data_IF_101878210610
#
_entry.id   IF_101878210610
#
_cell.length_a   1.000
_cell.length_b   1.000
_cell.length_c   1.000
_cell.angle_alpha   90.00
_cell.angle_beta   90.00
_cell.angle_gamma   90.00
#
_symmetry.space_group_name_H-M   'P 1'
#
loop_
_entity.id
_entity.type
_entity.pdbx_description
1 polymer ?
#
# COMPACT_ATOMS: atom_id res chain seq x y z
N UNK A 1 25.05 -30.61 30.00
CA UNK A 1 25.03 -30.00 28.51
C UNK A 1 24.19 -29.12 28.54
N UNK A 2 24.83 -27.12 28.52
CA UNK A 2 23.88 -26.26 28.64
C UNK A 2 23.64 -26.23 26.85
N UNK A 3 22.19 -26.37 26.90
CA UNK A 3 21.67 -25.86 26.06
C UNK A 3 21.38 -24.18 25.84
N UNK A 4 22.31 -23.97 25.08
CA UNK A 4 22.07 -21.94 24.81
C UNK A 4 20.97 -22.20 23.39
N UNK A 5 20.01 -22.05 23.71
CA UNK A 5 18.86 -21.64 22.49
C UNK A 5 19.50 -20.11 22.29
N UNK A 6 19.72 -20.37 21.11
CA UNK A 6 20.26 -19.16 20.30
C UNK A 6 19.03 -18.63 19.80
N UNK A 7 18.62 -17.45 20.34
CA UNK A 7 17.55 -16.46 19.65
C UNK A 7 17.97 -15.98 18.32
N UNK A 8 17.30 -15.90 17.45
CA UNK A 8 17.63 -15.22 16.16
C UNK A 8 17.82 -14.06 16.28
N UNK A 9 18.87 -13.85 15.58
CA UNK A 9 19.91 -12.29 15.30
C UNK A 9 18.41 -11.16 15.22
N UNK A 10 17.73 -11.72 14.25
CA UNK A 10 16.46 -10.66 14.10
C UNK A 10 15.55 -10.20 15.34
N UNK A 11 15.14 -11.14 16.01
CA UNK A 11 13.85 -10.83 17.05
C UNK A 11 14.88 -10.35 18.21
N UNK A 12 15.97 -10.34 18.50
CA UNK A 12 17.01 -10.17 19.44
C UNK A 12 17.13 -8.72 19.11
N UNK A 13 16.95 -8.17 17.87
CA UNK A 13 17.61 -6.71 17.24
C UNK A 13 16.21 -6.17 17.74
N UNK A 14 14.78 -6.30 17.25
CA UNK A 14 13.54 -5.97 17.92
C UNK A 14 13.23 -5.60 18.82
N UNK A 15 13.12 -6.64 20.06
CA UNK A 15 13.42 -6.64 21.57
C UNK A 15 14.52 -5.55 22.03
N UNK A 16 15.62 -5.51 21.51
CA UNK A 16 16.40 -4.32 21.64
C UNK A 16 15.59 -3.03 21.48
N UNK A 17 15.42 -2.93 20.62
CA UNK A 17 14.56 -1.68 19.84
C UNK A 17 13.20 -1.13 20.75
N UNK A 18 12.47 -1.93 20.88
CA UNK A 18 11.00 -2.33 22.14
C UNK A 18 11.49 -1.66 23.24
N UNK A 19 12.37 -2.29 23.58
CA UNK A 19 13.17 -2.39 25.33
C UNK A 19 13.52 -0.62 25.40
N UNK A 20 14.14 -0.30 24.02
CA UNK A 20 14.98 1.26 24.39
C UNK A 20 13.61 1.96 23.83
N UNK A 21 12.72 1.91 23.32
CA UNK A 21 11.50 2.59 23.17
C UNK A 21 10.52 2.99 24.27
N UNK A 22 10.17 1.79 25.12
CA UNK A 22 9.65 1.70 26.22
C UNK A 22 9.95 2.59 27.51
N UNK A 23 11.25 2.66 27.55
CA UNK A 23 12.12 3.16 28.20
C UNK A 23 12.47 4.33 28.29
N UNK A 24 11.75 5.49 27.48
CA UNK A 24 11.82 6.59 27.61
C UNK A 24 10.75 7.57 28.26
N UNK A 25 11.25 8.53 28.68
CA UNK A 25 10.68 9.11 29.87
C UNK A 25 9.15 9.98 28.66
N UNK A 26 9.31 10.34 27.77
CA UNK A 26 8.91 11.24 26.91
C UNK A 26 8.08 10.32 25.89
N UNK A 27 7.95 9.26 25.80
CA UNK A 27 7.58 8.43 24.93
C UNK A 27 6.34 8.84 24.21
N UNK A 28 5.07 8.89 24.96
CA UNK A 28 3.73 9.06 24.44
C UNK A 28 4.10 10.62 23.38
N UNK A 29 4.44 11.82 23.62
CA UNK A 29 4.61 12.64 22.89
C UNK A 29 5.34 13.04 21.92
N UNK A 30 6.53 11.74 22.25
CA UNK A 30 7.55 11.85 20.85
C UNK A 30 6.58 11.03 19.33
N UNK A 31 6.05 9.75 20.35
CA UNK A 31 5.36 8.98 19.38
C UNK A 31 4.13 9.89 18.59
N UNK A 32 3.51 10.26 19.48
CA UNK A 32 2.33 11.29 19.03
C UNK A 32 2.19 12.38 17.63
N UNK A 33 3.88 12.64 18.26
CA UNK A 33 4.80 13.89 17.17
C UNK A 33 5.26 12.77 15.65
N UNK A 34 4.82 11.76 15.90
CA UNK A 34 5.50 11.49 14.60
C UNK A 34 4.68 11.68 13.33
N UNK A 35 4.57 11.53 12.56
CA UNK A 35 3.80 11.47 11.21
C UNK A 35 3.65 10.30 11.02
N UNK A 36 1.94 10.14 10.67
CA UNK A 36 1.16 8.74 10.42
C UNK A 36 2.31 7.61 9.83
N UNK A 37 2.70 7.83 8.67
CA UNK A 37 3.56 6.87 8.16
C UNK A 37 4.75 6.82 8.70
N UNK A 38 5.46 7.44 9.52
CA UNK A 38 6.88 6.81 10.30
C UNK A 38 6.44 6.24 11.06
N UNK A 39 5.34 6.53 12.07
CA UNK A 39 4.48 5.15 12.57
C UNK A 39 4.07 3.72 12.21
N UNK A 40 3.40 4.23 11.36
CA UNK A 40 2.91 3.06 10.14
C UNK A 40 4.75 1.72 10.34
N UNK A 41 5.63 2.62 9.68
CA UNK A 41 7.20 1.79 9.50
C UNK A 41 7.65 1.01 10.62
N UNK A 42 7.19 1.64 11.98
CA UNK A 42 7.51 1.70 13.02
C UNK A 42 6.94 0.63 13.57
N UNK A 43 5.85 0.65 13.78
CA UNK A 43 4.73 -0.71 14.19
C UNK A 43 5.28 -1.97 12.86
N UNK A 44 5.59 -1.70 11.78
CA UNK A 44 5.96 -3.01 11.11
C UNK A 44 6.96 -3.42 10.97
N UNK A 45 7.94 -2.69 11.68
CA UNK A 45 9.36 -2.66 11.53
C UNK A 45 9.16 -4.27 13.61
N UNK A 46 8.86 -3.42 14.47
CA UNK A 46 8.09 -3.82 15.40
C UNK A 46 7.60 -5.60 15.31
N UNK A 47 6.69 -5.81 14.70
CA UNK A 47 5.50 -6.51 14.39
C UNK A 47 4.85 -5.92 15.23
N UNK A 48 3.19 -6.67 14.74
CA UNK A 48 1.81 -5.24 15.28
C UNK A 48 1.89 -6.57 16.76
N UNK A 49 2.18 -7.39 16.63
CA UNK A 49 1.74 -8.86 17.91
C UNK A 49 2.77 -7.97 19.09
N UNK A 50 4.04 -7.39 18.82
CA UNK A 50 4.82 -6.84 19.73
C UNK A 50 4.71 -5.20 19.97
N UNK A 51 3.91 -4.77 19.09
CA UNK A 51 3.55 -3.03 18.84
C UNK A 51 2.68 -2.59 20.44
N UNK A 52 1.83 -3.05 20.91
CA UNK A 52 0.47 -2.95 22.44
C UNK A 52 0.73 -1.67 22.38
N UNK A 53 2.18 -1.33 23.13
CA UNK A 53 2.31 -0.04 24.51
C UNK A 53 2.33 1.03 23.18
N UNK A 54 2.79 0.57 21.85
CA UNK A 54 3.26 1.69 20.75
C UNK A 54 1.63 2.09 20.30
N UNK A 55 0.65 1.28 19.83
CA UNK A 55 -0.67 1.05 19.52
C UNK A 55 -1.62 1.87 20.25
N UNK A 56 -1.45 1.66 21.59
CA UNK A 56 -1.97 1.73 22.72
C UNK A 56 -2.03 3.66 22.84
N UNK A 57 -0.66 4.46 22.20
CA UNK A 57 -0.30 5.51 22.69
C UNK A 57 -0.69 6.52 21.30
N UNK A 58 -0.94 5.78 19.99
CA UNK A 58 -1.16 6.03 18.58
C UNK A 58 -2.46 7.48 18.74
N UNK A 59 -2.17 7.75 18.04
CA UNK A 59 -3.17 8.85 17.43
C UNK A 59 -4.32 8.29 16.89
N UNK A 60 -5.53 8.51 16.38
CA UNK A 60 -6.52 8.06 15.09
C UNK A 60 -5.74 8.25 14.11
N UNK A 61 -4.84 9.60 13.29
CA UNK A 61 -4.48 9.58 12.16
C UNK A 61 -3.52 8.07 11.88
N UNK A 62 -2.28 8.48 13.06
CA UNK A 62 -1.61 7.01 12.78
C UNK A 62 -1.83 5.53 13.00
N UNK A 63 -2.83 5.10 13.47
CA UNK A 63 -3.81 3.75 13.31
C UNK A 63 -4.45 3.55 11.83
N UNK A 64 -5.40 4.84 11.45
CA UNK A 64 -5.65 5.01 10.38
C UNK A 64 -4.49 4.28 9.18
N UNK A 65 -3.38 5.17 9.20
CA UNK A 65 -2.27 4.95 8.26
C UNK A 65 -1.82 3.72 8.45
N UNK A 66 -1.43 2.63 9.58
CA UNK A 66 -0.94 1.69 9.92
C UNK A 66 -1.87 0.69 9.02
N UNK A 67 -3.52 1.06 9.38
CA UNK A 67 -4.57 0.16 8.82
C UNK A 67 -4.24 -0.12 7.30
N UNK A 68 -4.21 0.93 6.35
CA UNK A 68 -4.28 1.98 5.47
C UNK A 68 -3.53 0.94 5.08
N UNK A 69 -2.07 0.30 5.28
CA UNK A 69 -0.29 -0.28 4.94
C UNK A 69 -0.47 -1.94 5.34
N UNK A 70 -1.27 -2.82 6.22
CA UNK A 70 -1.28 -3.97 7.09
C UNK A 70 -2.71 -4.61 7.44
N UNK A 71 -3.48 -3.92 6.69
CA UNK A 71 -4.93 -4.70 6.71
C UNK A 71 -5.66 -5.03 5.39
N UNK A 72 -4.95 -4.69 4.54
CA UNK A 72 -5.11 -5.00 3.01
C UNK A 72 -4.42 -5.43 2.26
N UNK A 73 -4.82 -6.65 1.77
CA UNK A 73 -3.78 -7.52 1.07
C UNK A 73 -4.42 -7.49 -0.45
N UNK A 74 -3.55 -7.84 -1.34
CA UNK A 74 -4.14 -8.45 -2.60
C UNK A 74 -3.22 -9.81 -3.48
N UNK A 75 -3.69 -10.71 -3.86
CA UNK A 75 -2.95 -12.11 -4.14
C UNK A 75 -1.49 -11.35 -4.90
N UNK A 76 -2.05 -11.16 -5.94
CA UNK A 76 -0.92 -9.94 -7.04
C UNK A 76 -0.86 -8.96 -7.36
N UNK A 77 0.05 -7.67 -7.44
CA UNK A 77 0.41 -6.75 -7.75
C UNK A 77 -0.72 -6.20 -9.16
N UNK A 78 -1.31 -5.01 -8.97
CA UNK A 78 -2.18 -4.92 -9.85
C UNK A 78 -3.35 -5.28 -9.65
N UNK A 79 -3.57 -6.33 -8.57
CA UNK A 79 -5.44 -6.47 -8.33
C UNK A 79 -5.68 -6.16 -6.83
N UNK A 80 -7.21 -6.36 -6.87
CA UNK A 80 -7.74 -5.63 -5.96
C UNK A 80 -7.27 -5.45 -4.86
N UNK A 81 -6.92 -4.62 -3.84
CA UNK A 81 -6.88 -4.79 -2.61
C UNK A 81 -7.88 -5.18 -1.33
N UNK A 82 -8.18 -5.86 -0.83
CA UNK A 82 -9.14 -6.35 -0.08
C UNK A 82 -8.61 -6.34 1.43
N UNK A 83 -9.78 -6.22 2.52
CA UNK A 83 -9.71 -6.15 3.74
C UNK A 83 -9.57 -7.65 4.30
N UNK A 84 -8.35 -7.41 4.92
CA UNK A 84 -8.11 -8.86 5.51
C UNK A 84 -8.34 -8.58 7.39
N UNK A 85 -9.98 -9.81 6.99
CA UNK A 85 -10.50 -9.57 9.01
C UNK A 85 -9.54 -10.05 9.72
N UNK A 86 -9.10 -11.18 9.05
CA UNK A 86 -8.14 -12.45 10.37
C UNK A 86 -6.99 -10.99 10.36
N UNK A 87 -7.05 -10.19 9.74
CA UNK A 87 -5.39 -9.36 9.95
C UNK A 87 -6.02 -8.18 11.29
N UNK A 88 -7.29 -8.31 11.14
CA UNK A 88 -7.98 -7.06 12.11
C UNK A 88 -8.27 -7.46 13.39
N UNK A 89 -8.55 -8.73 13.30
CA UNK A 89 -8.41 -9.51 14.80
C UNK A 89 -7.42 -9.65 15.44
N UNK A 90 -6.04 -9.67 15.37
CA UNK A 90 -4.45 -9.62 15.76
C UNK A 90 -4.75 -8.06 16.20
N UNK A 91 -4.67 -7.25 15.58
CA UNK A 91 -4.77 -5.98 16.00
C UNK A 91 -5.98 -5.51 16.70
N UNK A 92 -7.23 -6.16 16.68
CA UNK A 92 -8.27 -6.07 17.89
C UNK A 92 -7.05 -6.50 19.10
N UNK A 93 -7.10 -7.47 19.28
CA UNK A 93 -5.85 -8.82 20.67
C UNK A 93 -5.21 -7.38 21.10
N UNK A 94 -3.91 -6.88 20.15
CA UNK A 94 -3.30 -5.76 20.68
C UNK A 94 -3.49 -4.65 21.48
N UNK A 95 -4.96 -4.09 20.60
CA UNK A 95 -5.81 -2.91 21.67
C UNK A 95 -6.09 -3.58 22.78
N UNK A 96 -7.03 -4.30 22.19
CA UNK A 96 -7.61 -5.09 24.08
C UNK A 96 -6.35 -5.32 25.16
N UNK A 97 -5.44 -5.99 24.83
CA UNK A 97 -4.06 -5.90 25.77
C UNK A 97 -3.96 -4.63 26.61
N UNK A 98 -3.83 -3.36 25.80
CA UNK A 98 -3.80 -2.31 26.47
C UNK A 98 -5.61 -1.44 27.22
N UNK A 99 -6.14 -2.58 27.00
CA UNK A 99 -7.58 -2.12 27.88
C UNK A 99 -8.67 -2.07 27.22
N UNK A 100 -10.27 -3.24 27.45
CA UNK A 100 -11.42 -3.19 26.97
C UNK A 100 -11.99 -1.22 26.53
N UNK A 101 -11.96 -0.72 27.63
CA UNK A 101 -11.98 0.76 27.04
C UNK A 101 -11.56 1.41 26.10
N UNK A 102 -10.07 1.23 26.26
CA UNK A 102 -9.03 1.81 25.23
C UNK A 102 -9.42 1.11 23.95
N UNK A 103 -10.33 0.09 23.49
CA UNK A 103 -9.58 -0.48 22.09
C UNK A 103 -11.41 -0.46 21.93
N UNK A 104 -12.26 -0.07 22.96
CA UNK A 104 -13.76 0.70 22.38
C UNK A 104 -13.76 1.93 22.13
N UNK A 105 -12.81 2.78 22.88
CA UNK A 105 -12.71 4.38 22.65
C UNK A 105 -12.17 4.59 21.14
N UNK A 106 -11.22 3.50 20.97
CA UNK A 106 -9.98 3.33 19.42
C UNK A 106 -11.14 3.44 18.43
N UNK A 107 -12.11 1.91 18.32
CA UNK A 107 -12.88 1.40 17.15
C UNK A 107 -14.07 2.96 17.15
N UNK A 108 -14.56 3.58 18.48
CA UNK A 108 -15.33 4.56 18.26
C UNK A 108 -14.67 5.52 17.44
N UNK A 109 -13.56 6.21 17.60
CA UNK A 109 -12.75 7.14 16.49
C UNK A 109 -12.55 6.70 14.97
N UNK A 110 -12.75 5.29 14.60
CA UNK A 110 -12.67 4.81 13.08
C UNK A 110 -14.29 4.87 12.45
N UNK A 111 -14.06 5.29 11.14
CA UNK A 111 -14.98 5.40 10.32
C UNK A 111 -16.12 3.95 10.68
N UNK A 112 -17.19 4.46 10.82
CA UNK A 112 -18.22 3.51 10.82
C UNK A 112 -18.54 1.98 9.86
N UNK A 113 -18.40 2.69 8.46
CA UNK A 113 -18.09 1.74 7.47
C UNK A 113 -17.16 0.84 7.99
N UNK A 114 -16.17 1.03 8.05
CA UNK A 114 -14.72 0.13 8.15
C UNK A 114 -14.51 -0.53 9.11
N UNK A 115 -15.74 -0.34 10.41
CA UNK A 115 -15.50 -1.14 11.58
C UNK A 115 -16.97 -2.10 11.14
N UNK A 116 -17.91 -1.88 10.27
CA UNK A 116 -18.94 -2.88 10.25
C UNK A 116 -18.39 -3.39 9.48
N UNK A 117 -17.24 -3.28 7.97
CA UNK A 117 -16.86 -4.19 7.21
C UNK A 117 -15.70 -5.23 7.91
N UNK A 118 -15.29 -4.54 9.03
CA UNK A 118 -14.11 -5.66 9.37
C UNK A 118 -15.03 -6.56 10.26
N UNK A 119 -16.07 -6.10 11.45
CA UNK A 119 -16.63 -7.00 12.48
C UNK A 119 -17.93 -8.06 11.37
N UNK A 120 -18.19 -7.60 10.20
CA UNK A 120 -18.88 -8.32 9.43
C UNK A 120 -18.28 -9.69 8.55
N UNK A 121 -16.71 -9.50 8.61
CA UNK A 121 -15.66 -10.50 8.32
C UNK A 121 -15.61 -11.52 9.28
N UNK A 122 -15.69 -11.14 10.86
CA UNK A 122 -15.22 -11.90 11.36
C UNK A 122 -16.75 -12.35 12.20
N UNK A 123 -18.21 -12.04 12.01
CA UNK A 123 -19.57 -12.10 12.47
C UNK A 123 -20.15 -12.25 11.44
N UNK A 124 -21.05 -13.68 12.18
CA UNK A 124 -22.72 -13.39 11.37
C UNK A 124 -23.51 -12.80 12.21
N UNK A 125 -24.30 -11.82 12.19
CA UNK A 125 -25.44 -11.06 12.83
C UNK A 125 -26.44 -11.46 12.97
N UNK A 126 -27.45 -11.63 13.81
CA UNK A 126 -28.73 -11.72 13.39
C UNK A 126 -29.32 -11.24 14.32
N UNK A 127 -30.56 -10.99 14.03
CA UNK A 127 -31.99 -10.24 14.77
C UNK A 127 -32.87 -11.75 15.50
N UNK A 128 -32.51 -11.69 16.50
CA UNK A 128 -33.19 -12.65 17.46
C UNK A 128 -34.59 -13.31 17.10
N UNK A 129 -35.65 -12.22 17.14
CA UNK A 129 -37.33 -12.14 16.80
C UNK A 129 -36.93 -12.58 15.49
N UNK A 130 -36.34 -12.24 14.47
CA UNK A 130 -36.46 -12.75 13.01
C UNK A 130 -35.92 -14.36 12.31
N UNK A 131 -35.00 -14.56 13.79
CA UNK A 131 -33.92 -15.74 13.77
C UNK A 131 -35.40 -16.81 14.19
N UNK A 132 -36.04 -16.36 15.62
CA UNK A 132 -36.89 -17.21 16.11
C UNK A 132 -38.58 -17.56 14.77
N UNK A 133 -38.35 -16.43 13.96
CA UNK A 133 -39.82 -16.04 13.52
C UNK A 133 -39.23 -17.41 12.21
N UNK A 134 -38.38 -17.51 11.63
CA UNK A 134 -37.82 -18.12 11.05
C UNK A 134 -37.66 -19.67 10.98
N UNK A 135 -37.03 -20.21 12.69
CA UNK A 135 -37.00 -21.68 12.91
C UNK A 135 -38.52 -21.76 13.23
N UNK A 136 -39.56 -20.57 13.43
CA UNK A 136 -41.44 -21.44 13.35
C UNK A 136 -41.71 -21.58 12.43
N UNK A 137 -41.18 -20.93 11.03
CA UNK A 137 -41.75 -21.28 10.12
C UNK A 137 -41.55 -22.32 9.40
N UNK A 138 -40.27 -22.49 9.53
CA UNK A 138 -39.52 -23.59 8.99
C UNK A 138 -39.51 -25.02 9.03
N UNK A 139 -39.93 -25.60 7.96
CA UNK A 139 -40.06 -27.68 9.01
C UNK A 139 -39.21 -28.12 9.56
N UNK A 140 -39.51 -28.96 10.53
CA UNK A 140 -38.95 -29.52 11.72
C UNK A 140 -37.97 -30.33 11.46
N UNK A 141 -37.27 -30.58 10.15
CA UNK A 141 -36.02 -31.26 9.92
C UNK A 141 -35.12 -29.93 9.62
N UNK A 142 -35.86 -28.74 9.08
CA UNK A 142 -34.47 -27.69 8.59
C UNK A 142 -34.29 -26.92 10.03
N UNK A 143 -35.36 -26.70 10.64
CA UNK A 143 -35.39 -26.28 12.15
C UNK A 143 -34.25 -26.89 12.83
N UNK A 144 -34.46 -28.42 13.38
CA UNK A 144 -33.77 -28.69 13.76
C UNK A 144 -32.22 -29.00 13.39
N UNK A 145 -31.92 -28.81 11.82
CA UNK A 145 -30.80 -28.77 11.70
C UNK A 145 -29.69 -27.56 11.71
N UNK A 146 -30.63 -26.50 11.44
CA UNK A 146 -30.34 -24.96 11.95
C UNK A 146 -29.84 -24.77 13.59
N UNK A 147 -30.77 -25.42 14.12
CA UNK A 147 -30.35 -25.31 15.83
C UNK A 147 -29.25 -25.87 16.35
N UNK A 148 -29.13 -27.30 15.50
CA UNK A 148 -27.82 -27.72 15.72
C UNK A 148 -26.18 -27.33 14.87
N UNK A 149 -26.71 -26.97 13.56
CA UNK A 149 -25.72 -25.55 13.73
C UNK A 149 -25.16 -24.96 14.40
N UNK A 150 -26.26 -24.15 15.41
CA UNK A 150 -26.00 -22.74 16.32
C UNK A 150 -25.16 -23.96 17.49
N UNK A 151 -25.95 -24.58 18.14
CA UNK A 151 -25.13 -25.57 19.14
C UNK A 151 -23.78 -25.97 18.91
N UNK A 152 -22.83 -25.93 17.76
CA UNK A 152 -21.40 -26.08 16.81
C UNK A 152 -21.10 -24.96 16.73
N UNK A 153 -21.22 -23.83 16.74
CA UNK A 153 -21.23 -22.64 16.38
C UNK A 153 -20.58 -21.76 17.42
N UNK A 154 -19.25 -21.08 17.80
CA UNK A 154 -19.41 -19.89 19.06
C UNK A 154 -20.30 -19.04 18.57
N UNK A 155 -21.56 -18.64 19.36
CA UNK A 155 -22.95 -17.84 19.70
C UNK A 155 -22.52 -16.71 20.99
N UNK A 156 -23.36 -15.96 20.79
CA UNK A 156 -23.62 -15.46 22.49
C UNK A 156 -24.40 -14.32 21.75
N UNK A 157 -25.75 -14.56 22.98
CA UNK A 157 -26.81 -13.18 22.69
C UNK A 157 -26.74 -12.19 23.12
N UNK A 158 -26.83 -10.86 22.62
CA UNK A 158 -26.36 -9.38 22.97
C UNK A 158 -27.25 -8.55 22.58
N UNK A 159 -28.33 -8.61 23.29
CA UNK A 159 -29.48 -7.58 23.19
C UNK A 159 -30.40 -7.32 22.55
N UNK A 160 -30.93 -9.10 21.78
CA UNK A 160 -31.68 -9.13 20.90
C UNK A 160 -31.32 -9.23 19.74
N UNK A 161 -29.43 -9.51 19.65
CA UNK A 161 -29.15 -10.01 18.56
C UNK A 161 -28.31 -10.94 18.84
N UNK A 162 -28.31 -12.53 17.90
CA UNK A 162 -27.08 -13.42 18.11
C UNK A 162 -26.16 -13.49 16.99
N UNK A 163 -24.70 -13.53 17.72
CA UNK A 163 -23.82 -13.30 17.10
C UNK A 163 -23.16 -14.75 17.13
N UNK A 164 -22.50 -14.82 15.79
CA UNK A 164 -22.12 -16.04 15.62
C UNK A 164 -20.60 -15.82 15.16
N UNK A 165 -19.80 -16.90 15.06
CA UNK A 165 -18.20 -16.38 14.70
C UNK A 165 -18.38 -17.37 13.41
N UNK A 166 -17.87 -16.20 12.23
CA UNK A 166 -17.93 -16.89 11.11
C UNK A 166 -16.32 -18.02 11.04
N UNK A 167 -15.42 -17.35 12.04
CA UNK A 167 -14.45 -18.28 12.74
C UNK A 167 -13.85 -18.32 13.81
N UNK A 168 -13.16 -19.50 14.58
CA UNK A 168 -13.16 -19.73 15.49
C UNK A 168 -11.82 -18.31 16.20
N UNK A 169 -10.46 -17.94 15.18
CA UNK A 169 -9.82 -17.23 15.64
C UNK A 169 -10.37 -15.60 15.44
N UNK A 170 -9.81 -14.96 16.72
CA UNK A 170 -10.81 -13.40 17.00
C UNK A 170 -11.94 -13.30 17.38
N UNK A 171 -12.41 -14.37 17.61
CA UNK A 171 -14.02 -14.57 18.14
C UNK A 171 -13.89 -13.85 19.68
N UNK A 172 -13.09 -14.07 20.41
CA UNK A 172 -12.98 -13.51 21.93
C UNK A 172 -12.73 -12.13 22.07
N UNK A 173 -11.70 -11.83 21.04
CA UNK A 173 -11.79 -10.46 21.00
C UNK A 173 -12.72 -9.72 20.32
N UNK A 174 -13.45 -9.92 19.22
CA UNK A 174 -14.56 -10.10 18.79
C UNK A 174 -15.59 -9.13 19.53
N UNK A 175 -15.68 -10.39 20.61
CA UNK A 175 -16.91 -10.63 21.82
C UNK A 175 -16.33 -9.36 22.93
N UNK A 176 -15.26 -9.44 23.18
CA UNK A 176 -14.50 -8.86 24.48
C UNK A 176 -14.80 -6.86 24.03
N UNK A 177 -14.93 -6.97 22.54
CA UNK A 177 -14.84 -5.21 21.90
C UNK A 177 -16.58 -5.08 22.14
N UNK A 178 -17.75 -6.12 21.67
CA UNK A 178 -18.70 -5.98 21.65
C UNK A 178 -19.14 -5.53 23.06
N UNK A 179 -18.85 -6.34 24.07
CA UNK A 179 -19.08 -5.92 25.50
C UNK A 179 -18.79 -4.55 25.82
N UNK A 180 -17.55 -4.42 25.27
CA UNK A 180 -17.12 -3.01 25.98
C UNK A 180 -17.32 -1.86 25.20
N UNK A 181 -18.12 -2.21 23.83
CA UNK A 181 -18.66 -0.77 23.29
C UNK A 181 -20.32 -0.82 23.62
N UNK A 182 -21.11 -1.74 23.86
CA UNK A 182 -22.06 -1.96 24.76
C UNK A 182 -22.05 -0.92 26.26
N UNK A 183 -20.88 -0.91 26.94
CA UNK A 183 -20.99 -0.32 28.09
C UNK A 183 -20.56 0.79 28.08
N UNK A 184 -19.55 1.52 27.27
CA UNK A 184 -19.12 2.56 27.02
C UNK A 184 -19.56 3.64 25.46
N UNK A 185 -20.17 2.87 24.50
CA UNK A 185 -20.25 3.33 23.05
C UNK A 185 -22.17 2.91 22.86
N UNK A 186 -22.97 2.59 23.87
CA UNK A 186 -23.98 1.86 23.36
C UNK A 186 -24.80 2.46 22.09
N UNK A 187 -24.67 3.68 21.80
CA UNK A 187 -24.87 4.23 20.76
C UNK A 187 -24.61 3.86 19.29
N UNK A 188 -23.39 3.41 19.37
CA UNK A 188 -22.50 2.85 18.11
C UNK A 188 -23.05 1.48 18.14
N UNK A 189 -23.06 0.57 18.87
CA UNK A 189 -23.14 -0.83 18.58
C UNK A 189 -24.04 -1.07 18.13
N UNK A 190 -25.29 -0.47 18.64
CA UNK A 190 -26.70 -0.74 18.16
C UNK A 190 -26.76 -0.28 16.73
N UNK A 191 -25.89 1.21 16.13
CA UNK A 191 -26.49 0.81 14.58
C UNK A 191 -25.24 -0.07 14.02
N UNK A 192 -24.02 -0.43 14.88
CA UNK A 192 -23.05 -1.54 13.85
C UNK A 192 -24.22 -2.90 14.19
N UNK A 193 -24.86 -3.34 15.14
CA UNK A 193 -25.55 -4.36 15.01
C UNK A 193 -26.67 -4.47 14.35
N UNK A 194 -27.25 -3.29 14.06
CA UNK A 194 -28.53 -3.04 13.03
C UNK A 194 -28.00 -3.27 11.92
N UNK A 195 -26.73 -2.57 11.56
CA UNK A 195 -26.03 -2.64 10.11
C UNK A 195 -25.95 -4.18 9.79
N UNK A 196 -25.34 -4.75 11.02
CA UNK A 196 -24.43 -6.15 10.43
C UNK A 196 -25.60 -7.42 10.66
N UNK A 197 -26.66 -7.07 11.28
CA UNK A 197 -28.24 -7.87 10.92
C UNK A 197 -28.60 -7.54 9.87
N UNK A 198 -29.16 -6.62 9.10
CA UNK A 198 -29.14 -6.18 8.00
C UNK A 198 -28.81 -6.72 6.76
N UNK A 199 -27.34 -6.76 7.27
CA UNK A 199 -26.02 -7.88 6.36
C UNK A 199 -25.79 -9.59 6.76
N UNK A 200 -26.82 -9.58 7.43
CA UNK A 200 -27.18 -10.90 7.70
C UNK A 200 -28.15 -11.69 7.43
N UNK A 201 -29.40 -10.86 6.82
CA UNK A 201 -30.27 -10.98 7.08
C UNK A 201 -31.02 -11.59 5.88
N UNK A 202 -30.01 -12.04 4.98
CA UNK A 202 -30.70 -12.57 3.49
C UNK A 202 -30.22 -13.99 4.06
N UNK A 203 -29.47 -14.38 4.72
CA UNK A 203 -29.14 -16.15 5.28
C UNK A 203 -30.08 -16.64 6.09
N UNK A 204 -31.01 -16.13 5.85
CA UNK A 204 -32.78 -15.97 6.60
C UNK A 204 -33.68 -16.38 5.77
N UNK A 205 -33.43 -15.60 5.00
CA UNK A 205 -35.00 -15.43 3.92
C UNK A 205 -35.16 -16.46 3.09
N UNK A 206 -33.95 -17.35 2.11
CA UNK A 206 -33.70 -18.11 1.30
C UNK A 206 -32.29 -18.12 0.81
N UNK A 207 -31.34 -19.43 0.35
CA UNK A 207 -30.05 -19.49 -0.54
C UNK A 207 -30.67 -18.40 -1.59
N UNK A 208 -31.53 -18.84 -2.45
CA UNK A 208 -31.49 -18.34 -3.73
C UNK A 208 -31.64 -16.37 -3.65
N UNK A 209 -31.36 -15.93 -2.57
CA UNK A 209 -31.76 -14.27 -2.50
C UNK A 209 -30.31 -14.35 -1.74
N UNK A 210 -29.42 -14.81 -1.72
CA UNK A 210 -28.00 -14.63 -1.60
C UNK A 210 -27.37 -13.41 -2.63
N UNK A 211 -27.55 -13.05 -3.56
CA UNK A 211 -27.07 -12.35 -4.66
C UNK A 211 -27.66 -10.88 -3.75
N UNK A 212 -28.59 -10.68 -3.55
CA UNK A 212 -28.99 -9.12 -2.67
C UNK A 212 -27.93 -8.96 -1.75
N UNK A 213 -27.76 -9.92 -0.70
CA UNK A 213 -26.90 -9.55 0.55
C UNK A 213 -25.45 -9.66 0.01
N UNK A 214 -24.92 -10.67 -0.84
CA UNK A 214 -24.15 -10.19 -1.32
C UNK A 214 -23.48 -8.71 -1.95
N UNK A 215 -24.69 -8.22 -2.49
CA UNK A 215 -24.58 -7.24 -3.36
C UNK A 215 -24.03 -6.02 -2.13
N UNK A 216 -25.07 -6.25 -0.74
CA UNK A 216 -25.05 -5.26 0.15
C UNK A 216 -23.44 -5.25 0.71
N UNK A 217 -23.06 -6.16 1.13
CA UNK A 217 -22.02 -6.11 1.35
C UNK A 217 -20.65 -6.31 0.67
N UNK A 218 -20.81 -6.18 -0.38
CA UNK A 218 -20.20 -5.98 -1.32
C UNK A 218 -20.03 -4.33 -1.77
N UNK A 219 -21.31 -3.65 -1.80
CA UNK A 219 -21.25 -2.37 -1.91
C UNK A 219 -20.32 -1.64 -0.09
N UNK A 220 -20.54 -2.50 0.56
CA UNK A 220 -19.80 -2.02 2.21
C UNK A 220 -18.08 -2.08 1.65
N UNK A 221 -17.41 -3.01 1.25
CA UNK A 221 -16.48 -3.65 1.37
C UNK A 221 -15.70 -2.36 -0.58
N UNK A 222 -16.78 -2.00 -0.93
CA UNK A 222 -16.08 -1.37 -1.66
C UNK A 222 -15.77 0.47 -1.37
N UNK A 223 -17.35 0.63 -0.69
CA UNK A 223 -17.04 2.24 0.35
C UNK A 223 -15.52 2.31 1.17
N UNK A 224 -15.23 1.24 1.63
CA UNK A 224 -14.15 1.31 2.66
C UNK A 224 -13.13 0.60 2.10
N UNK A 225 -12.82 0.32 0.60
CA UNK A 225 -11.58 0.52 0.03
C UNK A 225 -11.45 1.62 -0.70
N UNK A 226 -12.36 2.31 -1.37
CA UNK A 226 -12.77 3.41 -1.56
C UNK A 226 -12.09 4.73 -0.91
N UNK A 227 -12.80 4.58 -0.09
CA UNK A 227 -12.44 5.09 1.36
C UNK A 227 -10.72 5.75 1.51
N UNK A 228 -10.11 4.39 1.33
CA UNK A 228 -8.78 4.13 1.67
C UNK A 228 -7.77 4.65 0.96
N UNK A 229 -8.36 4.16 -0.52
CA UNK A 229 -7.43 4.21 -1.88
C UNK A 229 -7.89 5.86 -2.66
N UNK A 230 -8.43 6.55 -1.63
CA UNK A 230 -8.74 8.27 -1.54
C UNK A 230 -7.92 8.77 -0.61
N UNK A 231 -7.31 7.93 0.78
CA UNK A 231 -6.67 8.92 1.55
C UNK A 231 -4.85 8.26 1.09
N UNK A 232 -4.91 7.03 0.09
CA UNK A 232 -3.80 6.62 -0.09
C UNK A 232 -3.58 7.68 -1.51
N UNK A 233 -4.34 8.00 -2.35
CA UNK A 233 -3.78 8.69 -3.87
C UNK A 233 -3.94 10.18 -2.87
N UNK A 234 -3.82 11.14 -1.57
CA UNK A 234 -4.06 11.95 -1.65
C UNK A 234 -2.25 11.93 -1.29
N UNK A 235 -1.99 10.74 -0.69
CA UNK A 235 -0.51 10.73 0.29
C UNK A 235 0.32 10.16 -1.54
N UNK A 236 0.30 10.32 -2.66
CA UNK A 236 1.16 10.18 -4.00
C UNK A 236 1.11 8.63 -4.23
N UNK A 237 0.15 7.92 -3.46
CA UNK A 237 -0.14 6.50 -4.13
C UNK A 237 -0.78 5.73 -5.03
N UNK A 238 -0.47 5.29 -5.97
CA UNK A 238 -1.15 4.79 -6.89
C UNK A 238 -2.03 3.65 -6.84
N UNK A 239 -3.51 3.32 -7.18
CA UNK A 239 -4.44 1.95 -7.21
C UNK A 239 -3.72 1.11 -7.94
N UNK A 240 -3.76 -0.20 -7.40
CA UNK A 240 -3.38 -0.88 -8.06
C UNK A 240 -3.69 -1.36 -9.70
N UNK A 241 -4.89 -1.00 -10.04
CA UNK A 241 -5.76 -1.57 -11.36
C UNK A 241 -5.09 -0.49 -12.03
N UNK A 242 -5.00 0.77 -11.88
CA UNK A 242 -4.33 1.72 -12.55
C UNK A 242 -3.46 1.58 -12.58
N UNK A 243 -1.91 1.36 -11.67
CA UNK A 243 -0.66 1.04 -12.09
C UNK A 243 -0.53 -0.34 -13.48
N UNK A 244 -1.37 -1.26 -12.96
CA UNK A 244 -1.42 -2.59 -14.13
C UNK A 244 -2.00 -2.08 -15.41
N UNK A 245 -2.96 -0.93 -15.37
CA UNK A 245 -3.48 -0.66 -17.13
C UNK A 245 -2.67 0.37 -17.55
N UNK A 246 -1.82 1.27 -16.41
CA UNK A 246 -0.56 2.05 -17.39
C UNK A 246 0.36 1.03 -17.69
N UNK A 247 0.72 -0.26 -16.65
CA UNK A 247 2.42 -0.78 -17.70
C UNK A 247 1.97 -1.52 -18.59
N UNK A 248 0.34 -1.89 -18.92
CA UNK A 248 -0.45 -2.69 -19.61
C UNK A 248 -0.22 -1.58 -20.98
N UNK A 249 -0.21 -0.40 -20.51
CA UNK A 249 -0.40 0.98 -21.98
C UNK A 249 0.91 1.09 -22.07
N UNK A 250 1.57 1.02 -21.21
CA UNK A 250 3.33 1.37 -21.68
C UNK A 250 3.88 0.59 -22.33
N UNK A 251 3.16 -0.89 -23.07
CA UNK A 251 3.79 -1.57 -23.36
C UNK A 251 3.33 -1.89 -24.97
N UNK A 252 2.16 -1.48 -25.40
CA UNK A 252 1.52 -0.46 -26.32
C UNK A 252 2.52 0.56 -27.21
N UNK A 253 2.00 -0.04 -28.36
CA UNK A 253 2.84 1.23 -29.93
C UNK A 253 2.24 2.32 -29.24
N UNK A 254 3.10 3.36 -29.20
CA UNK A 254 2.57 4.88 -29.61
C UNK A 254 1.83 5.56 -30.36
N UNK A 255 0.56 6.32 -30.40
CA UNK A 255 -0.12 6.57 -31.35
C UNK A 255 0.82 7.58 -32.22
N UNK A 256 0.98 7.76 -33.41
CA UNK A 256 2.22 8.66 -33.78
C UNK A 256 0.91 9.84 -34.32
N UNK A 257 1.51 11.09 -34.10
CA UNK A 257 0.52 12.27 -34.22
C UNK A 257 0.22 13.22 -33.65
N UNK A 258 -0.59 14.26 -33.37
CA UNK A 258 -0.82 15.73 -32.39
C UNK A 258 -1.03 15.29 -31.05
N UNK A 259 -1.59 13.96 -30.63
CA UNK A 259 -1.69 13.59 -29.28
C UNK A 259 -0.62 12.25 -29.21
N UNK A 260 0.31 12.39 -29.81
CA UNK A 260 1.91 11.48 -29.02
C UNK A 260 2.25 12.36 -27.89
N UNK A 261 2.66 13.57 -27.91
CA UNK A 261 2.72 14.30 -26.79
C UNK A 261 2.07 14.61 -25.51
N UNK A 262 0.80 14.13 -25.67
CA UNK A 262 -0.45 13.77 -24.51
C UNK A 262 -0.34 12.91 -23.45
N UNK A 263 -0.02 13.28 -22.42
CA UNK A 263 -0.04 12.30 -21.06
C UNK A 263 -1.45 11.34 -21.34
N UNK A 264 -1.65 10.11 -20.79
CA UNK A 264 -2.31 9.26 -20.80
C UNK A 264 -4.03 9.67 -19.82
N UNK A 265 -4.98 8.54 -20.00
CA UNK A 265 -5.69 9.30 -19.23
C UNK A 265 -5.59 8.98 -17.51
N UNK A 266 -4.72 8.02 -17.29
CA UNK A 266 -4.74 7.60 -16.32
C UNK A 266 -3.54 8.30 -15.25
N UNK A 267 -2.51 8.46 -15.51
CA UNK A 267 -1.21 9.63 -15.97
C UNK A 267 -1.49 11.17 -15.23
N UNK A 268 -2.71 11.85 -15.97
CA UNK A 268 -3.82 12.75 -15.97
C UNK A 268 -4.53 12.77 -14.68
N UNK A 269 -5.73 11.68 -14.40
CA UNK A 269 -6.14 11.51 -13.20
C UNK A 269 -5.02 11.77 -12.17
N UNK A 270 -3.99 10.89 -11.45
CA UNK A 270 -2.86 11.17 -11.09
C UNK A 270 -2.87 12.01 -10.73
N UNK A 271 -2.19 13.45 -11.82
CA UNK A 271 -1.62 14.54 -10.76
C UNK A 271 -3.00 15.15 -10.87
N UNK A 272 -4.04 15.24 -11.36
CA UNK A 272 -5.04 16.09 -11.05
C UNK A 272 -5.54 16.02 -9.57
N UNK A 273 -5.41 15.03 -9.01
CA UNK A 273 -5.68 14.13 -7.83
C UNK A 273 -5.08 14.65 -6.78
N UNK A 274 -3.69 14.51 -7.30
CA UNK A 274 -2.64 15.17 -6.17
C UNK A 274 -2.65 16.70 -5.70
N UNK A 275 -2.89 17.34 -6.93
CA UNK A 275 -2.90 18.45 -6.46
C UNK A 275 -1.55 19.31 -6.17
N UNK A 276 -1.58 20.39 -6.06
CA UNK A 276 -0.39 21.59 -6.42
C UNK A 276 1.16 21.67 -4.91
N UNK A 277 0.66 20.57 -3.74
CA UNK A 277 0.90 21.07 -2.54
C UNK A 277 1.56 19.84 -1.66
N UNK A 278 1.94 18.75 -2.49
CA UNK A 278 2.39 17.47 -1.40
C UNK A 278 3.94 17.39 -2.57
N UNK A 279 5.28 17.46 -1.89
CA UNK A 279 6.03 16.61 -2.64
C UNK A 279 6.28 15.04 -2.41
N UNK A 280 6.37 14.53 -3.68
CA UNK A 280 6.05 12.83 -3.55
C UNK A 280 7.50 12.40 -2.52
N UNK A 281 6.94 11.27 -1.91
CA UNK A 281 8.11 10.99 -0.96
C UNK A 281 9.22 10.62 -1.39
N UNK A 282 9.49 9.72 -2.03
CA UNK A 282 10.72 8.54 -3.03
C UNK A 282 11.83 9.55 -2.86
N UNK A 283 11.50 10.60 -2.95
CA UNK A 283 13.20 11.79 -2.96
C UNK A 283 12.91 12.90 -2.28
N UNK A 284 12.10 12.78 -1.49
CA UNK A 284 12.24 14.19 -0.61
C UNK A 284 13.42 13.93 0.49
N UNK A 285 14.11 14.73 0.15
CA UNK A 285 15.21 15.18 0.80
C UNK A 285 14.65 16.07 2.42
N UNK A 286 13.25 16.34 2.79
CA UNK A 286 13.35 16.82 3.68
C UNK A 286 13.49 16.54 4.49
N UNK A 287 14.46 17.24 5.80
CA UNK A 287 14.97 16.36 6.95
C UNK A 287 14.00 16.07 8.02
N UNK A 288 13.97 14.39 8.71
CA UNK A 288 12.92 14.18 9.21
C UNK A 288 12.47 15.16 10.52
N UNK A 289 11.08 15.59 10.39
CA UNK A 289 10.37 16.36 11.46
C UNK A 289 10.98 16.05 12.53
N UNK A 290 10.87 17.54 13.55
CA UNK A 290 11.21 17.63 14.92
C UNK A 290 10.68 16.34 16.15
N UNK A 291 9.81 15.68 15.90
CA UNK A 291 9.51 13.95 16.34
C UNK A 291 10.53 13.08 15.70
N UNK A 292 10.46 13.16 15.06
CA UNK A 292 11.85 11.64 14.50
C UNK A 292 13.09 11.68 15.40
N UNK A 293 14.01 13.13 15.22
CA UNK A 293 14.95 12.81 16.31
C UNK A 293 15.27 12.91 17.67
N UNK A 294 13.44 12.97 18.18
CA UNK A 294 13.16 12.99 19.26
C UNK A 294 13.46 11.34 19.72
N UNK A 295 13.41 10.61 18.69
CA UNK A 295 13.62 8.87 18.78
C UNK A 295 14.61 8.30 18.81
N UNK A 296 15.21 7.53 19.73
CA UNK A 296 16.64 6.53 19.74
C UNK A 296 17.25 6.54 18.16
N UNK A 297 18.69 6.69 18.20
CA UNK A 297 19.51 6.89 16.88
C UNK A 297 19.25 5.69 16.26
N UNK A 298 19.08 4.08 17.07
CA UNK A 298 18.43 2.69 16.42
C UNK A 298 17.05 3.30 15.60
N UNK A 299 16.30 3.88 16.16
CA UNK A 299 14.48 3.42 15.38
C UNK A 299 14.45 4.78 14.54
N UNK A 300 15.47 5.82 14.56
CA UNK A 300 15.77 6.94 13.35
C UNK A 300 16.57 6.16 11.85
N UNK A 301 17.63 5.20 12.54
CA UNK A 301 18.03 4.71 11.18
C UNK A 301 17.05 3.47 10.67
N UNK A 302 16.53 3.39 11.14
CA UNK A 302 14.98 1.72 11.18
C UNK A 302 14.28 2.69 10.46
N UNK A 303 14.07 3.68 10.70
CA UNK A 303 13.02 5.03 10.07
C UNK A 303 13.71 5.45 8.01
N UNK A 304 14.98 5.72 8.51
CA UNK A 304 15.32 6.34 7.20
C UNK A 304 15.69 4.89 6.47
N UNK A 305 15.80 3.68 6.91
CA UNK A 305 16.30 2.45 6.05
C UNK A 305 14.78 2.15 5.06
N UNK A 306 14.21 2.48 6.14
CA UNK A 306 12.39 2.21 5.41
C UNK A 306 12.27 3.02 4.10
N UNK A 307 12.01 4.54 4.78
CA UNK A 307 11.58 5.27 4.00
C UNK A 307 12.88 5.70 2.42
N UNK A 308 13.90 4.99 2.45
CA UNK A 308 15.12 5.53 1.27
C UNK A 308 15.95 4.23 0.97
N UNK A 309 16.11 3.17 1.05
CA UNK A 309 16.74 2.24 0.96
C UNK A 309 17.44 1.71 -0.66
N UNK A 310 16.75 2.68 -1.64
CA UNK A 310 17.80 3.21 -2.67
C UNK A 310 18.84 3.52 -2.48
N UNK A 311 19.82 3.54 -3.13
CA UNK A 311 21.05 4.26 -3.44
C UNK A 311 20.99 5.41 -3.80
N UNK A 312 21.48 6.53 -2.52
CA UNK A 312 21.43 8.05 -2.95
C UNK A 312 21.69 8.51 -4.51
N UNK A 313 20.99 9.16 -4.77
CA UNK A 313 21.28 9.79 -6.03
C UNK A 313 22.49 10.29 -6.27
N UNK A 314 23.48 10.54 -4.89
CA UNK A 314 24.55 11.24 -4.81
C UNK A 314 26.02 9.75 -4.40
N UNK A 315 25.30 8.48 -4.34
CA UNK A 315 26.10 7.31 -4.59
C UNK A 315 26.28 6.78 -6.07
N UNK A 316 24.89 6.69 -6.92
CA UNK A 316 24.73 6.86 -8.19
C UNK A 316 25.51 7.29 -9.13
N UNK A 317 25.34 8.92 -8.91
CA UNK A 317 26.61 9.72 -9.61
C UNK A 317 27.94 9.45 -9.68
N UNK A 318 28.85 8.77 -8.69
CA UNK A 318 29.77 8.12 -9.30
C UNK A 318 30.72 7.27 -9.79
N UNK A 319 29.77 6.73 -10.68
CA UNK A 319 30.16 5.71 -11.91
C UNK A 319 30.28 6.27 -12.81
N UNK A 320 30.89 5.51 -13.55
CA UNK A 320 31.19 6.27 -15.25
C UNK A 320 30.24 5.16 -15.89
N UNK A 321 29.12 5.35 -15.72
CA UNK A 321 27.76 4.96 -16.39
C UNK A 321 26.56 5.85 -16.50
N UNK A 322 25.52 5.52 -17.64
CA UNK A 322 24.59 5.73 -18.59
C UNK A 322 23.40 6.16 -17.32
N UNK A 323 23.45 5.41 -16.41
CA UNK A 323 22.59 6.09 -15.04
C UNK A 323 23.02 7.32 -14.28
N UNK A 324 24.99 7.09 -14.10
CA UNK A 324 25.26 8.71 -14.05
C UNK A 324 25.13 9.56 -14.54
N UNK A 325 25.48 9.26 -15.76
CA UNK A 325 25.04 10.79 -17.07
C UNK A 325 23.62 10.93 -16.78
N UNK A 326 23.07 10.28 -16.39
CA UNK A 326 21.40 10.70 -16.25
C UNK A 326 20.98 11.28 -14.94
N UNK A 327 21.89 11.09 -13.64
CA UNK A 327 21.53 11.77 -12.66
C UNK A 327 22.57 13.02 -12.57
N UNK A 328 23.63 13.55 -13.38
CA UNK A 328 24.25 14.59 -13.90
C UNK A 328 23.49 14.93 -14.72
N UNK A 329 22.28 14.92 -15.30
CA UNK A 329 21.53 15.54 -16.06
C UNK A 329 20.31 16.00 -15.49
N UNK A 330 20.07 15.33 -14.55
CA UNK A 330 19.15 15.99 -13.54
C UNK A 330 19.42 16.72 -12.66
N UNK A 331 20.82 16.84 -12.28
CA UNK A 331 21.67 17.38 -11.61
C UNK A 331 21.57 19.24 -12.38
N UNK A 332 22.09 19.18 -13.32
CA UNK A 332 21.84 20.23 -14.37
C UNK A 332 20.90 20.83 -15.03
N UNK A 333 19.83 20.09 -14.81
CA UNK A 333 17.70 20.68 -15.07
C UNK A 333 17.98 21.25 -13.54
N UNK A 334 18.14 20.94 -12.21
CA UNK A 334 18.00 20.97 -11.39
C UNK A 334 18.47 22.55 -10.97
N UNK A 335 20.13 22.88 -11.84
CA UNK A 335 20.36 24.02 -11.47
C UNK A 335 19.51 25.07 -12.93
N UNK A 336 19.83 24.55 -13.96
CA UNK A 336 19.20 25.42 -14.99
C UNK A 336 17.69 25.75 -15.30
N UNK A 337 16.91 24.70 -14.85
CA UNK A 337 15.45 24.56 -14.88
C UNK A 337 14.75 24.09 -13.51
N UNK A 338 14.98 24.51 -12.08
CA UNK A 338 14.33 24.27 -11.12
C UNK A 338 13.00 23.38 -11.34
N UNK A 339 12.01 24.55 -11.63
CA UNK A 339 10.73 23.84 -12.29
C UNK A 339 10.28 22.91 -13.14
N UNK A 340 11.21 22.37 -14.09
CA UNK A 340 11.32 21.27 -14.85
C UNK A 340 11.75 20.10 -14.11
N UNK A 341 12.61 20.16 -12.90
CA UNK A 341 13.47 19.45 -12.30
C UNK A 341 12.30 18.56 -11.28
N UNK A 342 11.42 19.62 -10.50
CA UNK A 342 10.46 19.16 -9.76
C UNK A 342 9.26 18.34 -10.40
N UNK A 343 8.98 18.82 -11.39
CA UNK A 343 7.72 18.18 -12.53
C UNK A 343 8.69 16.34 -12.80
N UNK A 344 9.97 16.47 -13.51
CA UNK A 344 10.54 15.16 -13.11
C UNK A 344 10.62 14.32 -12.54
N UNK A 345 10.95 15.46 -11.09
CA UNK A 345 11.00 14.42 -9.66
C UNK A 345 9.82 13.49 -9.15
N UNK A 346 8.33 14.91 -9.72
CA UNK A 346 7.23 13.92 -9.51
C UNK A 346 6.59 13.20 -10.46
N UNK A 347 7.17 13.49 -11.88
CA UNK A 347 6.99 11.89 -12.96
C UNK A 347 7.88 11.00 -12.17
N UNK A 348 8.69 11.25 -11.71
CA UNK A 348 9.59 9.70 -11.81
C UNK A 348 8.90 9.02 -10.76
N UNK A 349 8.60 9.83 -9.86
CA UNK A 349 8.12 8.83 -8.31
C UNK A 349 6.59 8.50 -8.53
N UNK A 350 5.49 9.23 -9.26
CA UNK A 350 4.87 8.12 -9.66
C UNK A 350 5.07 6.83 -10.52
N UNK A 351 6.06 7.21 -11.67
CA UNK A 351 6.66 5.99 -11.89
C UNK A 351 7.15 5.04 -10.93
N UNK A 352 7.52 5.16 -10.74
CA UNK A 352 8.03 3.97 -9.10
C UNK A 352 6.49 3.68 -7.98
N UNK A 353 5.72 4.19 -7.75
CA UNK A 353 4.78 4.08 -7.40
C UNK A 353 3.73 3.23 -7.89
N UNK A 354 4.17 3.20 -9.49
CA UNK A 354 3.53 2.55 -10.46
C UNK A 354 3.88 1.20 -10.07
N UNK A 355 4.96 1.32 -10.46
CA UNK A 355 6.04 -0.11 -10.07
C UNK A 355 5.42 -0.96 -9.24
N UNK A 356 6.11 -0.23 -7.86
CA UNK A 356 5.22 -1.11 -6.66
C UNK A 356 3.80 -1.35 -6.94
N UNK A 357 2.86 -0.59 -7.02
CA UNK A 357 1.75 -1.54 -7.15
C UNK A 357 1.38 -2.09 -7.97
N UNK A 358 1.82 -2.21 -9.39
CA UNK A 358 1.56 -2.46 -10.75
C UNK A 358 1.96 -3.84 -11.32
N UNK A 359 3.67 -3.81 -11.01
CA UNK A 359 4.38 -4.69 -11.30
C UNK A 359 4.84 -6.20 -10.40
N UNK A 360 5.38 -7.15 -10.64
CA UNK A 360 5.85 -8.17 -9.95
C UNK A 360 7.15 -8.84 -10.58
N UNK A 361 7.84 -9.46 -10.01
CA UNK A 361 9.14 -9.50 -10.39
C UNK A 361 9.03 -10.95 -9.67
N UNK A 362 9.14 -12.15 -10.55
CA UNK A 362 9.57 -13.50 -9.69
C UNK A 362 8.35 -13.96 -8.61
N UNK A 363 7.38 -13.25 -8.95
CA UNK A 363 5.87 -13.22 -8.22
C UNK A 363 5.92 -12.62 -6.77
N UNK A 364 6.95 -11.42 -6.73
CA UNK A 364 7.07 -10.56 -5.77
C UNK A 364 6.60 -9.67 -6.11
N UNK A 365 6.20 -8.59 -4.75
CA UNK A 365 5.67 -6.92 -5.33
C UNK A 365 7.33 -6.36 -5.32
N UNK A 366 7.75 -5.49 -6.01
CA UNK A 366 9.04 -4.72 -6.10
C UNK A 366 8.78 -4.05 -4.68
N UNK A 367 9.95 -3.89 -4.05
CA UNK A 367 10.33 -3.02 -3.00
C UNK A 367 10.40 -1.73 -3.25
N UNK A 368 10.33 -0.58 -2.57
CA UNK A 368 10.04 0.94 -2.89
C UNK A 368 11.70 1.19 -3.84
N UNK A 369 12.25 0.59 -3.19
CA UNK A 369 14.12 1.67 -3.71
C UNK A 369 14.49 0.70 -4.76
N UNK A 370 13.68 -0.70 -5.23
CA UNK A 370 14.54 -1.62 -6.50
C UNK A 370 13.34 -0.90 -7.56
N UNK A 371 11.77 -0.43 -6.86
CA UNK A 371 11.39 0.42 -7.78
C UNK A 371 11.54 2.08 -8.80
N UNK A 372 12.63 2.89 -7.58
CA UNK A 372 12.71 4.05 -7.98
C UNK A 372 14.06 3.41 -9.05
N UNK A 373 14.79 2.44 -8.81
CA UNK A 373 16.08 2.01 -9.20
C UNK A 373 15.63 1.87 -10.80
N UNK A 374 14.34 0.92 -10.78
CA UNK A 374 13.41 0.64 -12.42
C UNK A 374 13.39 1.48 -13.15
N UNK A 375 12.27 2.66 -12.63
CA UNK A 375 11.87 3.62 -12.83
C UNK A 375 12.54 4.42 -13.56
N UNK A 376 13.86 4.78 -12.96
CA UNK A 376 14.89 5.37 -13.43
C UNK A 376 15.77 4.89 -14.59
N UNK A 377 16.14 3.67 -14.64
CA UNK A 377 16.86 2.74 -15.15
C UNK A 377 16.13 2.80 -16.99
N UNK A 378 14.74 2.91 -16.48
CA UNK A 378 13.78 2.48 -17.70
C UNK A 378 13.65 3.69 -18.40
N UNK A 379 13.43 5.04 -17.68
CA UNK A 379 13.28 6.46 -18.17
C UNK A 379 14.88 6.90 -18.66
N UNK A 380 15.74 6.20 -18.06
CA UNK A 380 17.14 6.67 -18.96
C UNK A 380 17.13 5.69 -20.66
N UNK A 381 16.92 4.85 -20.59
CA UNK A 381 16.41 4.16 -21.64
C UNK A 381 15.36 4.93 -22.62
N UNK A 382 14.24 4.98 -22.55
CA UNK A 382 14.19 6.41 -23.21
C UNK A 382 14.41 7.12 -23.18
N UNK A 383 14.90 8.08 -22.59
CA UNK A 383 15.60 9.54 -22.80
C UNK A 383 17.06 9.42 -23.74
N UNK A 384 17.77 7.68 -23.84
CA UNK A 384 18.63 7.87 -24.68
C UNK A 384 18.13 7.46 -25.99
N UNK A 385 16.87 6.75 -26.14
CA UNK A 385 16.20 6.78 -27.36
C UNK A 385 15.73 7.70 -27.85
N UNK A 386 15.06 8.45 -27.48
CA UNK A 386 14.91 10.07 -28.15
C UNK A 386 16.13 11.06 -28.36
N UNK A 387 17.15 10.81 -27.55
CA UNK A 387 18.09 11.08 -27.46
C UNK A 387 18.65 10.93 -29.01
N UNK A 388 19.13 9.70 -29.75
CA UNK A 388 18.99 8.99 -30.80
C UNK A 388 18.43 9.50 -31.61
N UNK A 389 16.85 9.58 -31.77
CA UNK A 389 16.37 9.95 -32.84
C UNK A 389 16.05 11.24 -33.59
N UNK A 390 16.67 12.31 -32.35
CA UNK A 390 16.80 13.54 -32.58
C UNK A 390 18.84 13.77 -33.51
N UNK A 391 19.22 12.63 -33.96
CA UNK A 391 20.66 12.72 -34.16
C UNK A 391 20.46 12.84 -35.97
N UNK A 392 21.24 12.98 -36.74
CA UNK A 392 20.72 12.87 -37.81
C UNK A 392 21.29 11.87 -38.49
N UNK A 393 20.38 11.43 -39.78
CA UNK A 393 19.79 9.86 -39.87
C UNK A 393 21.19 9.02 -40.70
N UNK A 394 22.00 9.89 -40.56
CA UNK A 394 23.82 9.25 -40.69
C UNK A 394 24.26 8.74 -39.81
N UNK A 395 23.76 9.38 -38.30
CA UNK A 395 24.72 9.12 -37.24
C UNK A 395 23.15 8.06 -36.16
N UNK A 396 22.54 7.77 -36.88
CA UNK A 396 21.59 6.76 -36.13
C UNK A 396 21.67 5.47 -36.04
N UNK A 397 23.03 4.92 -37.08
CA UNK A 397 23.41 3.78 -37.05
C UNK A 397 24.42 3.53 -35.81
N UNK A 398 24.61 3.98 -35.05
CA UNK A 398 25.82 4.37 -34.05
C UNK A 398 25.14 3.49 -32.78
N UNK A 399 25.97 2.95 -32.12
CA UNK A 399 25.18 1.91 -30.73
C UNK A 399 24.15 3.51 -30.04
N UNK A 400 23.52 2.59 -29.07
CA UNK A 400 22.77 3.95 -28.38
C UNK A 400 23.62 4.65 -27.10
N UNK A 401 24.55 3.79 -26.57
CA UNK A 401 25.85 4.72 -26.07
C UNK A 401 26.20 5.90 -26.45
N UNK A 402 26.68 6.03 -27.73
CA UNK A 402 27.36 7.28 -28.03
C UNK A 402 25.82 8.41 -27.56
N UNK A 403 24.67 8.19 -28.04
CA UNK A 403 23.47 9.13 -27.45
C UNK A 403 23.30 9.27 -25.94
N UNK A 404 24.10 8.84 -25.26
CA UNK A 404 24.09 8.41 -23.53
C UNK A 404 25.05 9.57 -23.39
N UNK A 405 24.80 11.02 -24.01
CA UNK A 405 25.87 11.88 -23.00
C UNK A 405 24.64 12.49 -22.19
N UNK A 406 25.50 13.18 -21.13
CA UNK A 406 24.86 13.73 -20.36
C UNK A 406 23.92 15.10 -20.74
N UNK A 407 24.59 15.87 -21.14
CA UNK A 407 24.21 17.04 -21.84
C UNK A 407 22.70 16.58 -23.16
N UNK A 408 22.62 15.16 -23.67
CA UNK A 408 21.41 14.97 -25.18
C UNK A 408 20.90 14.24 -23.72
N UNK A 409 20.42 13.65 -22.76
CA UNK A 409 20.05 12.93 -21.74
C UNK A 409 19.03 13.99 -21.15
N UNK A 410 19.90 15.15 -20.49
CA UNK A 410 19.78 16.48 -20.35
C UNK A 410 18.71 17.65 -20.77
N UNK A 411 19.04 17.09 -22.21
CA UNK A 411 17.50 17.87 -23.54
C UNK A 411 16.17 16.79 -23.44
N UNK A 412 16.55 15.82 -23.52
CA UNK A 412 15.55 15.13 -23.39
C UNK A 412 14.60 14.74 -22.48
N UNK A 413 15.42 15.08 -21.01
CA UNK A 413 14.76 15.05 -19.91
C UNK A 413 14.11 16.53 -20.17
N UNK A 414 14.39 17.50 -20.30
CA UNK A 414 13.68 18.89 -20.98
C UNK A 414 12.54 18.86 -21.59
N UNK A 415 12.75 18.18 -22.36
CA UNK A 415 11.65 18.05 -23.62
C UNK A 415 10.86 17.55 -23.37
N UNK A 416 11.05 16.21 -22.59
CA UNK A 416 9.86 15.21 -22.49
C UNK A 416 9.57 14.68 -20.71
N UNK A 417 8.53 15.02 -20.79
CA UNK A 417 7.75 13.91 -19.62
C UNK A 417 8.07 12.77 -19.40
N UNK A 418 8.63 12.50 -17.92
CA UNK A 418 9.37 10.92 -17.63
C UNK A 418 8.16 9.88 -17.57
N UNK A 419 7.20 10.18 -17.68
CA UNK A 419 6.28 8.77 -18.11
C UNK A 419 6.17 8.56 -19.53
N UNK A 420 6.30 9.82 -20.29
CA UNK A 420 6.19 9.54 -21.77
C UNK A 420 7.71 8.85 -22.58
N UNK A 421 8.72 8.97 -21.68
CA UNK A 421 10.18 8.84 -21.30
C UNK A 421 10.10 7.49 -21.35
N UNK A 422 9.09 6.68 -20.58
CA UNK A 422 9.39 5.08 -19.84
C UNK A 422 8.19 4.72 -20.63
N UNK A 423 7.56 4.94 -21.14
CA UNK A 423 6.50 4.61 -22.02
C UNK A 423 6.98 4.01 -23.45
N UNK A 424 7.65 5.03 -24.12
CA UNK A 424 8.87 4.55 -25.40
C UNK A 424 9.76 3.11 -25.07
N UNK A 425 10.34 3.50 -23.69
CA UNK A 425 11.37 2.25 -23.11
C UNK A 425 10.44 1.50 -23.28
N UNK A 426 9.28 1.21 -22.86
CA UNK A 426 8.70 0.26 -22.63
C UNK A 426 8.50 -0.62 -23.87
N UNK A 427 7.54 -0.11 -24.34
CA UNK A 427 7.17 -0.42 -26.10
C UNK A 427 8.48 -0.91 -26.54
N UNK A 428 9.28 -0.08 -26.71
CA UNK A 428 11.03 -0.91 -27.45
C UNK A 428 11.67 -2.12 -26.72
N UNK A 429 11.39 -2.17 -25.37
CA UNK A 429 11.70 -3.38 -25.06
C UNK A 429 10.88 -4.23 -25.29
N UNK A 430 9.15 -4.33 -25.21
CA UNK A 430 8.12 -5.05 -25.61
C UNK A 430 8.22 -5.40 -27.25
N UNK A 431 9.15 -4.80 -27.74
CA UNK A 431 9.56 -5.11 -29.25
C UNK A 431 10.71 -6.16 -29.66
N UNK A 432 11.56 -6.02 -28.34
CA UNK A 432 12.57 -6.77 -28.31
C UNK A 432 13.80 -5.73 -28.82
N UNK A 433 14.18 -4.86 -28.80
CA UNK A 433 14.97 -3.60 -28.77
C UNK A 433 16.23 -4.18 -27.68
N UNK A 434 16.34 -4.78 -26.64
CA UNK A 434 17.08 -5.16 -26.04
C UNK A 434 17.36 -6.39 -26.05
N UNK A 435 17.67 -7.50 -27.11
CA UNK A 435 17.35 -8.63 -27.56
C UNK A 435 18.60 -9.52 -26.44
N UNK A 436 19.65 -8.76 -25.88
CA UNK A 436 20.50 -9.44 -24.80
C UNK A 436 19.59 -9.40 -23.26
N UNK A 437 18.85 -8.66 -22.74
CA UNK A 437 18.11 -9.16 -21.54
C UNK A 437 17.04 -9.73 -21.77
N UNK A 438 17.18 -11.12 -21.26
CA UNK A 438 15.86 -11.88 -20.68
C UNK A 438 14.74 -11.78 -20.17
N UNK A 439 13.90 -11.92 -20.39
CA UNK A 439 12.55 -11.04 -19.56
C UNK A 439 12.03 -9.88 -19.82
N UNK A 440 13.53 -8.85 -20.40
CA UNK A 440 12.96 -7.21 -20.70
C UNK A 440 12.13 -7.07 -21.42
N UNK A 441 11.65 -8.36 -22.71
CA UNK A 441 10.40 -8.24 -23.69
C UNK A 441 9.25 -8.50 -23.03
N UNK A 442 8.68 -9.22 -22.29
CA UNK A 442 7.96 -9.57 -21.50
C UNK A 442 7.08 -9.05 -20.31
N UNK A 443 8.18 -7.96 -19.46
CA UNK A 443 7.94 -7.03 -18.25
C UNK A 443 7.51 -5.59 -19.34
N UNK A 444 8.82 -5.42 -19.96
CA UNK A 444 8.91 -3.77 -20.61
C UNK A 444 9.50 -2.87 -19.66
N UNK A 445 10.13 -3.64 -18.55
CA UNK A 445 11.05 -2.93 -17.95
C UNK A 445 12.48 -2.89 -17.23
N UNK A 446 13.43 -1.88 -16.86
CA UNK A 446 14.47 -2.22 -16.88
C UNK A 446 14.65 -1.93 -15.18
N UNK A 447 15.36 -2.96 -14.58
CA UNK A 447 15.34 -3.01 -13.24
C UNK A 447 16.96 -2.68 -12.31
N UNK A 448 17.84 -2.11 -13.28
CA UNK A 448 18.83 -1.56 -12.69
C UNK A 448 19.41 -1.28 -14.11
N UNK A 449 20.95 -0.31 -13.38
CA UNK A 449 21.95 0.55 -13.95
C UNK A 449 22.43 -0.56 -14.83
N UNK A 450 22.74 -2.02 -14.43
CA UNK A 450 23.07 -2.85 -15.08
C UNK A 450 22.79 -3.39 -16.50
N UNK A 451 21.50 -3.52 -16.38
CA UNK A 451 20.29 -3.70 -17.50
C UNK A 451 20.17 -2.39 -18.57
N UNK A 452 20.06 -1.10 -17.74
CA UNK A 452 20.22 0.03 -18.82
C UNK A 452 21.68 -0.01 -19.41
N UNK A 453 22.44 -0.40 -19.05
CA UNK A 453 24.02 -0.53 -19.33
C UNK A 453 23.97 -1.54 -20.75
N UNK A 454 23.27 -2.96 -20.65
CA UNK A 454 23.19 -4.32 -21.36
C UNK A 454 22.16 -3.61 -22.74
N UNK A 455 21.42 -2.92 -22.19
CA UNK A 455 20.11 -2.64 -23.34
C UNK A 455 20.85 -1.65 -24.66
N UNK A 456 21.70 -0.73 -23.87
CA UNK A 456 22.61 0.70 -24.19
C UNK A 456 23.13 -0.06 -25.87
N UNK A 457 24.14 -1.72 -24.74
CA UNK A 457 25.39 -1.81 -25.69
C UNK A 457 24.67 -2.76 -27.38
#
# INVERSE_FOLDING_TARGET
MKLTTSVPRGLAKTRSLLDSLVAMPDLAPALRSLPPHAFAALVRRVGVEDAGELVALATTPQLVQAFDEDLFVAERAGDREALDSRRFAVWLEVLLEAGDAVAARRVAELDEDFVAHALAGMLLVLDEDALRQTLDDADEDEARQLDKELEGALSEDVDGYVLIAKQHEGWDAALSLILALDRDHRALLVRLLDRLAALGSGYLDDLDDLSEVLTEAESLAEDVEAARDGRRSAQGYVEPRAARAFLQLARGPREQGTDAEARDPLTRAYFRELGPTQPTRLWSTSPLTGGVRALPAEVQRALEEYDGGGASLAELGRSATAMAALVGALQDLSEAQPSVFVQRMEELAYLANVLVAGHQREGQRMPPGAAADAALATVGYGAALEARAALPARSRKGSLRLACTQAALGRALADHAADLLFRNASAALATGAAPALSGSRESGVLYSAEQLEAALA
#
